data_IF_893096230489
#
_entry.id   IF_893096230489
#
_cell.length_a   1.000
_cell.length_b   1.000
_cell.length_c   1.000
_cell.angle_alpha   90.00
_cell.angle_beta   90.00
_cell.angle_gamma   90.00
#
_symmetry.space_group_name_H-M   'P 1'
#
loop_
_entity.id
_entity.type
_entity.pdbx_description
1 polymer ?
#
# COMPACT_ATOMS: atom_id res chain seq x y z
N UNK A 1 -5.66 -2.96 -22.35
CA UNK A 1 -6.25 -2.36 -20.67
C UNK A 1 -6.95 -3.41 -20.12
N UNK A 2 -6.31 -3.59 -19.11
CA UNK A 2 -6.67 -4.35 -17.81
C UNK A 2 -5.57 -5.07 -16.79
N UNK A 3 -4.82 -5.08 -17.05
CA UNK A 3 -3.45 -5.61 -16.38
C UNK A 3 -3.25 -4.57 -14.78
N UNK A 4 -3.21 -3.63 -14.64
CA UNK A 4 -3.09 -2.46 -13.43
C UNK A 4 -3.88 -2.70 -12.97
N UNK A 5 -5.03 -2.56 -13.25
CA UNK A 5 -6.19 -3.03 -12.21
C UNK A 5 -6.57 -3.93 -11.02
N UNK A 6 -6.14 -5.71 -11.73
CA UNK A 6 -6.12 -6.52 -10.61
C UNK A 6 -4.44 -6.29 -9.83
N UNK A 7 -3.54 -5.72 -10.37
CA UNK A 7 -2.29 -5.86 -9.78
C UNK A 7 -2.56 -5.21 -8.36
N UNK A 8 -3.13 -4.32 -8.44
CA UNK A 8 -3.34 -2.56 -6.88
C UNK A 8 -4.47 -3.38 -6.33
N UNK A 9 -5.15 -4.63 -7.02
CA UNK A 9 -6.20 -5.44 -5.82
C UNK A 9 -5.36 -6.71 -5.12
N UNK A 10 -4.54 -7.30 -6.03
CA UNK A 10 -3.78 -8.33 -5.42
C UNK A 10 -2.99 -7.87 -4.44
N UNK A 11 -2.04 -6.85 -4.52
CA UNK A 11 -1.10 -6.12 -3.56
C UNK A 11 -1.70 -5.46 -2.50
N UNK A 12 -2.73 -5.08 -2.52
CA UNK A 12 -3.63 -4.63 -1.94
C UNK A 12 -4.27 -5.15 -0.66
N UNK A 13 -5.12 -6.48 -1.27
CA UNK A 13 -5.24 -7.77 -0.49
C UNK A 13 -4.03 -8.66 0.75
N UNK A 14 -2.46 -8.71 -0.34
CA UNK A 14 -1.57 -9.12 0.49
C UNK A 14 -1.47 -8.24 1.94
N UNK A 15 -1.21 -6.64 1.79
CA UNK A 15 -0.85 -5.78 2.62
C UNK A 15 -1.98 -5.88 3.42
N UNK A 16 -2.95 -6.29 3.23
CA UNK A 16 -4.43 -6.27 4.13
C UNK A 16 -4.01 -7.61 4.73
N UNK A 17 -3.97 -8.22 4.30
CA UNK A 17 -3.37 -9.85 5.03
C UNK A 17 -2.44 -9.98 5.83
N UNK A 18 -1.52 -8.97 5.13
CA UNK A 18 -0.08 -8.69 6.47
C UNK A 18 -0.51 -7.77 7.90
N UNK A 19 -1.56 -6.75 7.55
CA UNK A 19 -2.27 -6.16 8.50
C UNK A 19 -3.06 -6.69 9.47
N UNK A 20 -4.06 -7.55 8.96
CA UNK A 20 -4.62 -8.62 9.48
C UNK A 20 -4.12 -9.85 10.41
N UNK A 21 -3.16 -9.65 10.15
CA UNK A 21 -1.91 -10.85 10.64
C UNK A 21 -1.59 -10.45 12.01
N UNK A 22 -1.65 -9.20 11.73
CA UNK A 22 -0.72 -8.24 13.32
C UNK A 22 0.76 -8.24 12.74
N UNK A 23 1.26 -8.03 11.82
CA UNK A 23 2.68 -8.00 11.41
C UNK A 23 3.01 -6.26 11.78
N UNK A 24 1.82 -5.45 11.03
CA UNK A 24 1.99 -3.74 11.08
C UNK A 24 0.84 -3.69 12.43
N UNK A 25 1.43 -2.67 13.34
CA UNK A 25 0.30 -2.21 13.98
C UNK A 25 -0.62 -0.91 13.40
N UNK A 26 -1.70 -0.65 13.89
CA UNK A 26 -2.36 1.15 13.88
C UNK A 26 -1.36 1.51 14.24
N UNK A 27 -0.85 2.56 13.68
CA UNK A 27 0.22 3.47 13.87
C UNK A 27 1.81 2.93 13.58
N UNK A 28 1.75 2.07 13.08
CA UNK A 28 3.29 1.66 13.00
C UNK A 28 3.82 2.34 11.24
N UNK A 29 4.83 2.57 11.10
CA UNK A 29 4.94 3.05 9.73
C UNK A 29 4.83 2.13 8.88
N UNK A 30 4.42 1.90 7.86
CA UNK A 30 4.27 1.24 6.69
C UNK A 30 5.38 1.53 5.85
N UNK A 31 5.88 0.52 5.03
CA UNK A 31 7.08 0.90 3.98
C UNK A 31 6.72 2.16 2.96
N UNK A 32 7.85 2.22 3.05
CA UNK A 32 7.47 3.89 1.96
C UNK A 32 7.38 3.36 0.15
N UNK A 33 6.64 4.49 -0.55
CA UNK A 33 6.09 3.64 -1.82
C UNK A 33 7.66 3.12 -2.60
N UNK A 34 8.63 3.71 -2.62
CA UNK A 34 9.48 2.99 -2.93
C UNK A 34 9.80 1.47 -2.29
N UNK A 35 9.86 1.33 -0.93
CA UNK A 35 10.58 -0.32 -0.21
C UNK A 35 8.95 -1.27 -1.15
N UNK A 36 8.03 -0.61 -0.77
CA UNK A 36 6.57 -1.49 -1.76
C UNK A 36 6.70 -2.02 -2.62
N UNK A 37 7.42 -0.79 -3.97
CA UNK A 37 7.59 -1.11 -5.03
C UNK A 37 8.76 -2.26 -5.56
N UNK A 38 9.86 -1.92 -4.62
CA UNK A 38 10.72 -3.33 -4.59
C UNK A 38 10.11 -4.37 -4.10
N UNK A 39 9.82 -4.48 -2.85
CA UNK A 39 8.74 -5.51 -1.99
C UNK A 39 8.08 -6.22 -3.21
N UNK A 40 7.20 -5.88 -3.40
CA UNK A 40 6.33 -6.42 -4.25
C UNK A 40 6.60 -6.25 -6.13
N UNK A 41 7.51 -5.77 -6.29
CA UNK A 41 8.22 -5.99 -7.94
C UNK A 41 7.24 -4.75 -8.96
N UNK A 42 6.32 -3.99 -8.24
CA UNK A 42 5.02 -3.86 -8.79
C UNK A 42 5.36 -2.30 -9.44
N UNK A 43 5.15 -1.34 -10.42
CA UNK A 43 4.91 0.07 -10.53
C UNK A 43 4.57 1.07 -9.01
N UNK A 44 5.16 1.84 -8.96
CA UNK A 44 4.72 3.03 -7.71
C UNK A 44 3.03 3.32 -8.32
N UNK A 45 2.39 3.85 -9.33
CA UNK A 45 1.07 3.55 -9.22
C UNK A 45 0.24 2.72 -9.10
N UNK A 46 0.46 1.32 -8.95
CA UNK A 46 -0.11 0.03 -8.47
C UNK A 46 0.21 -0.02 -6.58
N UNK A 47 1.20 0.39 -6.44
CA UNK A 47 1.29 0.72 -4.71
C UNK A 47 0.68 1.50 -4.56
N UNK A 48 0.53 3.04 -4.99
CA UNK A 48 -0.49 3.64 -4.54
C UNK A 48 -1.70 3.40 -5.07
N UNK A 49 -2.22 3.08 -5.84
CA UNK A 49 -3.94 2.78 -5.82
C UNK A 49 -4.30 1.45 -4.66
N UNK A 50 -3.70 0.54 -4.74
CA UNK A 50 -3.57 -0.66 -3.29
C UNK A 50 -3.42 0.35 -1.76
N UNK A 51 -2.89 1.09 -1.92
CA UNK A 51 -2.37 1.81 -0.83
C UNK A 51 -4.10 2.53 -0.04
N UNK A 52 -3.95 3.54 -1.71
CA UNK A 52 -5.44 4.01 -0.91
C UNK A 52 -6.43 3.21 -1.23
N UNK A 53 -6.92 1.98 -1.77
CA UNK A 53 -8.03 1.09 -1.17
C UNK A 53 -7.95 1.04 -0.18
N UNK A 54 -6.78 0.39 0.73
CA UNK A 54 -6.16 0.25 2.34
C UNK A 54 -7.20 1.33 2.80
N UNK A 55 -6.73 2.59 2.62
CA UNK A 55 -6.83 3.65 3.37
C UNK A 55 -8.42 3.80 3.25
N UNK A 56 -9.43 4.00 2.04
CA UNK A 56 -10.47 3.68 1.97
C UNK A 56 -11.05 2.67 2.58
N UNK A 57 -10.96 2.07 3.07
CA UNK A 57 -11.09 0.81 3.40
C UNK A 57 -10.92 0.83 5.19
N UNK A 58 -10.45 2.08 5.51
CA UNK A 58 -10.18 2.18 6.93
C UNK A 58 -8.86 1.49 7.58
N UNK A 59 -8.04 0.63 6.54
CA UNK A 59 -6.92 0.01 7.21
C UNK A 59 -5.85 0.24 7.58
N UNK A 60 -5.91 1.90 6.70
CA UNK A 60 -4.41 2.00 7.00
C UNK A 60 -4.44 3.98 6.85
N UNK A 61 -3.83 4.75 7.27
CA UNK A 61 -4.20 5.83 7.11
C UNK A 61 -2.85 6.59 6.43
N UNK A 62 -2.87 6.64 5.42
CA UNK A 62 -1.44 7.19 4.25
C UNK A 62 -1.33 9.16 4.46
N UNK A 63 -0.56 9.33 5.81
CA UNK A 63 0.36 10.20 6.00
C UNK A 63 1.39 10.78 4.82
N UNK A 64 1.23 11.21 3.72
CA UNK A 64 2.23 11.91 2.92
C UNK A 64 2.81 12.88 4.01
N UNK A 65 4.13 12.90 4.38
CA UNK A 65 5.27 13.22 5.14
C UNK A 65 5.45 14.30 4.15
N UNK A 66 4.97 15.55 4.34
CA UNK A 66 4.53 16.98 3.94
C UNK A 66 6.53 17.42 3.32
N UNK A 67 6.73 16.18 2.03
CA UNK A 67 8.23 17.42 1.26
C UNK A 67 7.90 18.38 0.69
N UNK A 68 7.95 19.59 1.45
CA UNK A 68 7.53 21.12 1.26
C UNK A 68 9.33 21.35 2.01
N UNK A 69 11.01 21.03 0.81
CA UNK A 69 12.01 22.12 0.79
C UNK A 69 12.38 22.39 -0.35
#
# INVERSE_FOLDING_TARGET
>A
MGSNDRLYKEVGAKIKKQLLSGIYKIGDKLPTERELTETFGVGRTVIREALILLEVEGFIEIRKARAFM
#
